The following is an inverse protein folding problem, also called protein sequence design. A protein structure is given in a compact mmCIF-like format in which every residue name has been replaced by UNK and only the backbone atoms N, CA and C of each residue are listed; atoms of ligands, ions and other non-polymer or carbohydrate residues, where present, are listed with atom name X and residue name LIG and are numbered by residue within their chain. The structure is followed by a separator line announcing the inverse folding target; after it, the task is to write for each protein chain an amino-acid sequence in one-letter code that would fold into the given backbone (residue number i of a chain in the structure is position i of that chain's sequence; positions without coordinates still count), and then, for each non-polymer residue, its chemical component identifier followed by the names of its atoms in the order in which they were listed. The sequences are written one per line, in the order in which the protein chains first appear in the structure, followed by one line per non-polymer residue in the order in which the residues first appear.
data_IF_346395088865
#
_entry.id   IF_346395088865
#
_cell.length_a   1.000
_cell.length_b   1.000
_cell.length_c   1.000
_cell.angle_alpha   90.00
_cell.angle_beta   90.00
_cell.angle_gamma   90.00
#
_symmetry.space_group_name_H-M   'P 1'
#
loop_
_entity.id
_entity.type
_entity.pdbx_description
1 polymer ?
#
# COMPACT_ATOMS: atom_id res chain seq x y z
N UNK A 1 -14.70 -16.07 -14.90
CA UNK A 1 -13.31 -16.62 -14.71
C UNK A 1 -13.48 -17.59 -13.32
N UNK A 2 -13.60 -18.55 -13.07
CA UNK A 2 -13.40 -19.43 -11.36
C UNK A 2 -12.28 -18.71 -10.54
N UNK A 3 -12.46 -19.04 -9.33
CA UNK A 3 -11.63 -18.22 -8.68
C UNK A 3 -10.10 -19.18 -8.73
N UNK A 4 -10.17 -20.29 -8.85
CA UNK A 4 -9.03 -21.36 -9.29
C UNK A 4 -8.20 -20.43 -10.40
N UNK A 5 -8.50 -19.58 -11.19
CA UNK A 5 -8.14 -18.84 -12.33
C UNK A 5 -7.68 -17.54 -11.90
N UNK A 6 -7.44 -17.33 -10.64
CA UNK A 6 -6.71 -16.19 -10.30
C UNK A 6 -5.53 -16.33 -9.12
N UNK A 7 -5.33 -17.40 -9.05
CA UNK A 7 -4.18 -17.99 -8.10
C UNK A 7 -3.12 -17.53 -9.02
N UNK A 8 -2.61 -16.16 -8.95
CA UNK A 8 -1.46 -16.15 -9.35
C UNK A 8 -0.51 -16.92 -8.17
N UNK A 9 0.96 -17.71 -8.88
CA UNK A 9 1.83 -18.32 -8.00
C UNK A 9 2.96 -17.25 -7.93
N UNK A 10 3.54 -17.35 -6.57
CA UNK A 10 4.46 -15.82 -6.23
C UNK A 10 5.95 -16.60 -7.32
N UNK A 11 5.90 -17.30 -7.69
CA UNK A 11 7.50 -17.50 -8.74
C UNK A 11 6.54 -16.76 -10.23
N UNK A 12 5.74 -16.94 -10.23
CA UNK A 12 4.91 -16.45 -11.57
C UNK A 12 4.67 -15.19 -11.37
N UNK A 13 4.67 -14.10 -10.10
CA UNK A 13 4.70 -12.71 -10.58
C UNK A 13 6.08 -12.23 -9.90
N UNK A 14 6.49 -13.04 -9.51
CA UNK A 14 8.32 -12.63 -9.09
C UNK A 14 8.94 -12.18 -10.44
N UNK A 15 8.68 -13.12 -11.28
CA UNK A 15 9.07 -13.03 -12.83
C UNK A 15 8.53 -12.12 -13.61
N UNK A 16 7.14 -11.60 -13.54
CA UNK A 16 6.38 -11.15 -14.18
C UNK A 16 6.92 -9.30 -14.14
N UNK A 17 7.08 -9.23 -12.25
CA UNK A 17 7.57 -7.68 -11.81
C UNK A 17 9.00 -7.67 -12.08
N UNK A 18 10.23 -8.88 -11.87
CA UNK A 18 11.61 -8.66 -12.45
C UNK A 18 11.84 -8.25 -13.80
N UNK A 19 10.89 -8.89 -14.73
CA UNK A 19 10.43 -8.55 -16.46
C UNK A 19 10.32 -7.01 -16.95
N UNK A 20 9.30 -6.28 -16.03
CA UNK A 20 8.48 -5.37 -15.94
C UNK A 20 9.40 -4.66 -15.41
N UNK A 21 10.45 -4.72 -14.59
CA UNK A 21 11.53 -3.25 -14.05
C UNK A 21 12.50 -2.89 -14.90
N UNK A 22 12.89 -4.46 -15.81
CA UNK A 22 13.66 -4.00 -16.95
C UNK A 22 12.95 -3.04 -18.27
N UNK A 23 11.93 -2.57 -18.39
CA UNK A 23 11.06 -1.73 -19.13
C UNK A 23 10.89 -0.34 -18.46
N UNK A 24 10.95 0.48 -19.33
CA UNK A 24 10.03 2.09 -18.86
C UNK A 24 9.56 1.47 -17.90
N UNK A 25 8.90 2.80 -16.50
CA UNK A 25 8.17 2.35 -15.26
C UNK A 25 7.03 2.65 -16.17
N UNK A 26 5.56 2.38 -15.90
CA UNK A 26 4.20 3.12 -15.56
C UNK A 26 4.15 4.54 -14.76
N UNK A 27 4.75 4.31 -13.75
CA UNK A 27 5.25 5.57 -13.21
C UNK A 27 4.03 6.11 -12.92
N UNK A 28 4.36 7.96 -13.56
CA UNK A 28 3.64 9.06 -13.10
C UNK A 28 1.95 8.76 -13.91
N UNK A 29 1.70 7.93 -14.94
CA UNK A 29 0.74 7.59 -15.41
C UNK A 29 -0.32 6.73 -14.09
N UNK A 30 0.60 5.67 -14.10
CA UNK A 30 -0.04 4.97 -13.25
C UNK A 30 -0.35 5.51 -11.72
N UNK A 31 0.53 6.26 -11.34
CA UNK A 31 0.55 6.60 -9.66
C UNK A 31 -0.83 8.12 -10.19
N UNK A 32 -1.22 8.73 -11.05
CA UNK A 32 -2.43 9.28 -11.58
C UNK A 32 -3.35 8.69 -10.62
N UNK A 33 -3.74 7.52 -11.32
CA UNK A 33 -5.21 7.01 -11.38
C UNK A 33 -5.51 6.85 -9.79
N UNK A 34 -4.59 7.04 -9.17
CA UNK A 34 -5.11 7.21 -7.77
C UNK A 34 -4.84 8.51 -6.68
N UNK A 35 -3.91 9.46 -7.39
CA UNK A 35 -4.01 10.61 -6.84
C UNK A 35 -5.10 11.17 -6.60
N UNK A 36 -5.08 11.79 -5.31
CA UNK A 36 -6.32 12.81 -4.58
C UNK A 36 -6.61 14.17 -5.53
N UNK A 37 -7.98 14.50 -5.55
CA UNK A 37 -8.59 15.22 -6.31
C UNK A 37 -9.26 16.69 -5.63
N UNK A 38 -8.80 17.76 -5.88
CA UNK A 38 -8.26 18.17 -7.30
C UNK A 38 -6.96 18.28 -6.46
N UNK A 39 -6.11 17.91 -7.42
CA UNK A 39 -4.49 17.63 -8.29
C UNK A 39 -3.84 18.97 -8.00
N UNK A 40 -4.72 19.56 -6.76
CA UNK A 40 -4.05 21.01 -6.71
C UNK A 40 -2.61 21.16 -5.94
N UNK A 41 -1.54 21.66 -6.56
CA UNK A 41 0.14 21.68 -6.70
C UNK A 41 0.27 20.31 -6.35
N UNK A 42 -0.44 18.72 -7.02
CA UNK A 42 0.91 17.49 -7.42
C UNK A 42 0.95 17.92 -8.91
N UNK A 43 2.05 17.70 -8.71
CA UNK A 43 2.64 17.51 -10.31
C UNK A 43 3.82 16.33 -10.12
N UNK A 44 3.61 15.30 -11.27
CA UNK A 44 4.39 14.05 -11.16
C UNK A 44 5.72 14.18 -11.12
N UNK A 45 5.85 15.28 -11.98
CA UNK A 45 7.68 15.37 -12.49
C UNK A 45 8.42 16.20 -11.80
N UNK A 46 7.14 17.11 -10.25
CA UNK A 46 7.73 17.90 -9.27
C UNK A 46 8.74 17.12 -8.67
N UNK A 47 9.71 17.96 -8.50
CA UNK A 47 11.16 17.27 -6.99
C UNK A 47 11.06 18.37 -6.04
N UNK A 48 11.11 17.95 -5.24
CA UNK A 48 11.31 18.59 -3.62
C UNK A 48 12.23 19.83 -3.82
N UNK A 49 12.21 21.49 -3.93
CA UNK A 49 13.40 21.77 -3.49
C UNK A 49 14.16 21.50 -1.81
N UNK A 50 15.06 21.47 -2.26
CA UNK A 50 15.44 20.91 -1.24
C UNK A 50 15.52 19.67 0.33
N UNK A 51 14.55 18.93 -0.76
CA UNK A 51 13.83 17.71 -0.36
C UNK A 51 14.42 16.69 0.32
N UNK A 52 13.80 16.30 1.79
CA UNK A 52 14.03 15.18 3.18
C UNK A 52 13.79 13.84 1.92
N UNK A 53 14.37 12.87 1.70
CA UNK A 53 14.12 11.56 0.92
C UNK A 53 13.94 10.66 2.23
N UNK A 54 12.56 9.88 1.56
CA UNK A 54 12.22 8.76 2.02
C UNK A 54 12.11 7.66 1.53
N UNK A 55 11.85 6.29 2.08
CA UNK A 55 12.31 5.07 1.60
C UNK A 55 11.16 4.47 1.81
N UNK A 56 10.85 3.35 1.32
CA UNK A 56 9.75 2.41 1.71
C UNK A 56 9.52 1.38 0.90
N UNK A 57 9.06 0.11 1.54
CA UNK A 57 9.56 -1.49 1.34
C UNK A 57 7.86 -1.77 0.65
N UNK A 58 7.89 -2.17 -0.73
CA UNK A 58 6.81 -2.69 -1.24
C UNK A 58 7.32 -4.52 -1.14
N UNK A 59 7.17 -4.90 0.05
CA UNK A 59 7.55 -6.86 -0.10
C UNK A 59 6.61 -7.00 -0.15
N UNK A 60 6.80 -8.49 -1.29
CA UNK A 60 5.31 -9.72 -1.45
C UNK A 60 6.23 -10.89 -1.02
N UNK A 61 5.03 -11.74 -0.36
CA UNK A 61 5.72 -12.82 0.56
C UNK A 61 4.28 -13.71 0.00
N UNK A 62 4.96 -15.33 0.11
CA UNK A 62 3.60 -16.17 0.22
C UNK A 62 3.03 -15.88 1.69
N UNK A 63 1.83 -15.21 1.36
CA UNK A 63 1.12 -15.00 3.03
C UNK A 63 0.34 -16.14 3.76
N UNK A 64 -0.11 -16.61 4.87
CA UNK A 64 -0.78 -17.32 5.11
C UNK A 64 -1.77 -17.92 4.04
N UNK A 65 -1.80 -19.24 4.19
CA UNK A 65 -3.02 -19.91 3.68
C UNK A 65 -4.27 -19.72 4.45
N UNK A 66 -5.66 -19.78 3.40
CA UNK A 66 -7.08 -19.61 3.77
C UNK A 66 -6.84 -20.81 5.08
N UNK A 67 -7.46 -20.40 6.13
CA UNK A 67 -8.01 -21.76 7.30
C UNK A 67 -9.00 -22.41 6.38
N UNK A 68 -8.97 -23.18 5.70
CA UNK A 68 -9.95 -23.73 4.96
C UNK A 68 -9.10 -25.16 4.83
N UNK A 69 -9.60 -26.41 5.75
CA UNK A 69 -8.39 -27.22 5.79
C UNK A 69 -7.17 -27.82 6.13
N UNK A 70 -6.74 -28.00 7.27
CA UNK A 70 -5.70 -28.56 8.24
C UNK A 70 -5.37 -29.64 7.19
N UNK A 71 -4.53 -29.61 6.50
CA UNK A 71 -4.45 -30.99 5.30
C UNK A 71 -4.08 -30.58 3.80
N UNK A 72 -4.50 -29.45 3.30
CA UNK A 72 -4.16 -29.65 1.89
C UNK A 72 -3.31 -28.51 1.76
N UNK A 73 -1.86 -29.67 1.63
CA UNK A 73 -0.76 -28.64 1.48
C UNK A 73 -0.43 -28.41 0.03
N UNK A 74 -1.29 -28.77 -1.16
CA UNK A 74 -1.93 -28.68 -2.70
C UNK A 74 -1.85 -26.99 -3.24
N UNK A 75 -2.36 -26.14 -2.13
CA UNK A 75 -2.57 -24.96 -2.43
C UNK A 75 -1.70 -24.35 -1.92
N UNK A 76 -1.08 -23.39 -3.48
CA UNK A 76 0.30 -23.02 -3.04
C UNK A 76 -0.22 -21.29 -2.08
N UNK A 77 0.48 -20.91 -1.08
CA UNK A 77 0.20 -20.19 -0.17
C UNK A 77 -0.13 -18.42 -1.19
N UNK A 78 -1.16 -17.85 -0.93
CA UNK A 78 -1.28 -16.73 -1.89
C UNK A 78 -0.65 -15.43 -1.25
N UNK A 79 0.38 -15.15 -3.05
CA UNK A 79 0.80 -13.83 -2.65
C UNK A 79 0.68 -12.79 -2.03
N UNK A 80 1.19 -12.00 -1.20
CA UNK A 80 0.83 -11.14 0.09
C UNK A 80 2.18 -9.76 0.28
N UNK A 81 0.97 -8.74 0.42
CA UNK A 81 2.19 -7.67 0.09
C UNK A 81 2.05 -6.44 1.98
N UNK A 82 3.48 -6.58 2.33
CA UNK A 82 3.29 -5.94 3.60
C UNK A 82 2.91 -4.51 3.33
N UNK A 83 1.58 -4.49 4.60
CA UNK A 83 1.40 -2.87 4.87
C UNK A 83 1.43 -3.02 6.35
N UNK A 84 1.61 -1.44 6.78
CA UNK A 84 1.39 -1.13 8.61
C UNK A 84 0.33 -0.03 8.44
N UNK A 85 -0.34 -0.31 9.36
CA UNK A 85 -1.27 1.20 10.23
C UNK A 85 -0.64 1.55 11.08
N UNK A 86 -0.74 2.98 11.17
CA UNK A 86 -0.01 3.75 12.12
C UNK A 86 -0.64 4.09 13.50
N UNK A 87 -0.22 3.87 14.15
CA UNK A 87 -0.98 4.40 15.53
C UNK A 87 -1.81 5.73 15.25
N UNK A 88 -2.57 5.82 16.65
CA UNK A 88 -2.85 7.04 16.58
C UNK A 88 -2.19 8.43 17.62
N UNK A 89 -1.36 7.70 18.13
CA UNK A 89 -0.58 8.35 19.15
C UNK A 89 0.56 9.30 18.25
N UNK A 90 0.86 8.67 16.84
CA UNK A 90 2.04 9.61 15.92
C UNK A 90 1.63 10.94 16.03
N UNK A 91 2.61 11.63 15.89
CA UNK A 91 2.14 13.35 15.42
C UNK A 91 1.79 13.93 14.11
N UNK A 92 1.92 12.97 13.01
CA UNK A 92 1.75 12.92 11.39
C UNK A 92 0.74 11.43 11.01
N UNK A 93 0.30 11.46 10.24
CA UNK A 93 -0.27 10.48 9.46
C UNK A 93 -1.00 9.19 10.36
N UNK A 94 -1.86 10.00 11.26
CA UNK A 94 -2.66 8.98 12.59
C UNK A 94 -3.83 8.01 11.42
N UNK A 95 -3.46 6.55 12.09
CA UNK A 95 -4.07 5.59 11.54
C UNK A 95 -4.37 5.60 9.69
N UNK A 96 -3.25 6.28 9.13
CA UNK A 96 -3.06 5.97 7.57
C UNK A 96 -2.01 4.48 7.14
N UNK A 97 -3.00 3.55 6.81
CA UNK A 97 -2.33 2.65 6.05
C UNK A 97 -1.60 3.02 4.93
N UNK A 98 0.01 2.36 5.55
CA UNK A 98 1.29 2.85 4.39
C UNK A 98 2.03 1.68 4.53
N UNK A 99 2.97 1.53 3.15
CA UNK A 99 4.16 0.39 2.84
C UNK A 99 4.67 0.82 4.11
N UNK A 100 5.95 0.09 4.84
CA UNK A 100 6.80 0.26 6.12
C UNK A 100 7.36 1.29 5.47
N UNK A 101 8.36 1.81 6.38
CA UNK A 101 9.35 3.20 6.08
C UNK A 101 9.42 4.75 6.20
N UNK A 102 10.32 5.06 5.89
CA UNK A 102 10.50 6.24 6.88
C UNK A 102 11.68 7.07 6.41
N UNK A 103 12.29 8.05 6.77
CA UNK A 103 13.41 9.49 6.42
C UNK A 103 14.42 8.34 5.91
N UNK A 104 15.58 8.49 4.97
CA UNK A 104 16.44 7.85 4.27
C UNK A 104 17.61 8.75 5.11
N UNK A 105 18.56 8.02 6.07
CA UNK A 105 19.34 8.61 7.08
C UNK A 105 20.59 9.34 6.42
N UNK A 106 21.51 9.70 6.80
CA UNK A 106 22.80 10.17 6.47
C UNK A 106 24.02 8.87 5.82
N UNK A 107 24.39 8.83 4.56
CA UNK A 107 25.02 7.96 4.55
C UNK A 107 24.34 6.46 3.65
N UNK A 108 23.02 6.29 4.21
CA UNK A 108 21.81 5.04 3.70
C UNK A 108 21.80 5.41 2.10
N UNK A 109 21.62 4.74 1.79
CA UNK A 109 21.15 4.33 0.23
C UNK A 109 19.04 4.03 0.66
N UNK A 110 18.48 4.01 -0.29
CA UNK A 110 17.13 4.15 -0.35
C UNK A 110 16.71 2.66 -0.20
N UNK A 111 17.40 1.95 -0.37
CA UNK A 111 17.39 0.60 -0.11
C UNK A 111 17.21 0.18 1.63
N UNK A 112 18.67 0.32 1.83
CA UNK A 112 19.17 0.15 3.18
C UNK A 112 18.12 0.87 3.78
N UNK A 113 17.40 2.28 4.07
CA UNK A 113 16.45 2.83 4.44
C UNK A 113 15.07 2.16 4.68
N UNK A 114 15.05 1.59 3.81
CA UNK A 114 13.51 0.78 3.43
C UNK A 114 13.70 -0.76 4.29
N UNK A 115 14.84 -1.26 4.24
CA UNK A 115 14.85 -2.92 4.95
C UNK A 115 15.10 -2.22 6.43
N UNK A 116 15.82 -1.31 6.99
CA UNK A 116 15.99 -1.08 8.14
C UNK A 116 14.42 -0.42 8.76
N UNK A 117 13.92 0.35 8.28
CA UNK A 117 12.59 0.35 8.90
C UNK A 117 11.51 -0.44 8.37
N UNK A 118 11.37 -1.38 7.66
CA UNK A 118 10.75 -2.35 8.03
C UNK A 118 11.03 -3.50 8.79
N UNK A 119 12.49 -3.51 9.43
CA UNK A 119 12.76 -4.10 10.38
C UNK A 119 12.46 -3.74 11.82
N UNK A 120 12.28 -2.51 11.74
CA UNK A 120 12.28 -1.44 13.70
C UNK A 120 11.01 -2.00 13.41
N UNK A 121 9.96 -1.37 12.50
CA UNK A 121 8.55 -1.12 12.46
C UNK A 121 7.20 -2.70 12.47
N UNK A 122 8.25 -3.69 11.98
CA UNK A 122 7.36 -4.86 11.65
C UNK A 122 8.48 -6.09 11.43
N UNK A 123 9.78 -5.71 12.42
CA UNK A 123 10.44 -7.46 12.66
C UNK A 123 10.59 -7.65 11.38
N UNK A 124 10.49 -7.61 10.43
CA UNK A 124 10.83 -8.14 9.09
C UNK A 124 13.04 -8.43 9.23
N UNK A 125 13.18 -9.33 8.91
CA UNK A 125 14.62 -9.83 9.38
C UNK A 125 15.05 -8.90 7.38
N UNK A 126 15.83 -7.96 8.20
CA UNK A 126 17.10 -7.21 7.05
C UNK A 126 17.55 -7.85 5.76
N UNK A 127 17.75 -9.41 5.75
CA UNK A 127 18.31 -10.55 5.17
C UNK A 127 17.59 -10.95 4.36
N UNK A 128 16.20 -11.06 4.74
CA UNK A 128 15.45 -11.90 3.95
C UNK A 128 14.54 -11.36 2.67
N UNK A 129 14.57 -10.27 2.95
CA UNK A 129 13.89 -9.41 1.34
C UNK A 129 15.16 -9.72 0.30
N UNK A 130 14.77 -10.23 -1.11
CA UNK A 130 15.36 -9.19 -2.08
C UNK A 130 15.16 -8.41 -2.81
N UNK A 131 15.44 -7.45 -3.33
CA UNK A 131 15.17 -6.22 -3.81
C UNK A 131 15.27 -7.21 -5.64
N UNK A 132 13.92 -6.51 -6.24
CA UNK A 132 13.90 -6.70 -7.49
C UNK A 132 14.26 -5.37 -8.31
N UNK A 133 14.30 -4.23 -7.25
CA UNK A 133 14.44 -2.40 -7.95
C UNK A 133 13.57 -1.74 -7.30
N UNK A 134 13.61 -0.41 -8.25
CA UNK A 134 13.03 0.56 -7.71
C UNK A 134 11.52 0.98 -8.43
N UNK A 135 10.42 1.51 -7.83
CA UNK A 135 9.67 2.15 -8.29
C UNK A 135 9.67 3.72 -8.51
N UNK A 136 8.33 4.57 -8.83
CA UNK A 136 9.39 5.83 -9.78
C UNK A 136 8.95 6.93 -8.42
N UNK A 137 9.88 7.21 -8.15
CA UNK A 137 10.17 8.27 -6.93
C UNK A 137 8.95 9.10 -6.26
N UNK A 138 8.23 9.73 -5.66
CA UNK A 138 7.01 9.82 -5.70
C UNK A 138 6.95 11.40 -5.03
N UNK A 139 7.15 12.59 -5.03
CA UNK A 139 6.83 13.37 -4.22
C UNK A 139 5.32 13.98 -3.76
N UNK A 140 5.43 13.98 -2.35
CA UNK A 140 4.24 14.58 -1.57
C UNK A 140 4.49 15.94 -1.20
N UNK A 141 3.60 16.50 -1.86
CA UNK A 141 3.99 18.49 -1.38
C UNK A 141 3.72 18.29 0.16
N UNK A 142 2.47 17.66 0.86
CA UNK A 142 1.99 17.61 2.12
C UNK A 142 3.01 17.50 3.11
N UNK A 143 4.15 16.46 2.85
CA UNK A 143 5.03 16.24 3.77
C UNK A 143 6.17 16.87 3.47
N UNK A 144 6.49 17.48 2.26
CA UNK A 144 7.60 17.68 1.68
C UNK A 144 8.80 16.29 1.00
N UNK A 145 8.30 15.34 1.13
CA UNK A 145 8.95 14.18 1.36
C UNK A 145 9.07 13.90 -0.48
N UNK A 146 10.48 13.59 -0.73
CA UNK A 146 10.51 12.50 -1.78
C UNK A 146 10.62 10.95 -1.40
N UNK A 147 10.10 10.05 -1.88
CA UNK A 147 9.45 8.64 -1.69
C UNK A 147 9.99 7.88 -2.25
N UNK A 148 10.84 7.14 -2.35
CA UNK A 148 11.38 5.79 -3.25
C UNK A 148 11.04 4.16 -2.76
N UNK A 149 10.45 4.03 -3.16
CA UNK A 149 9.39 2.87 -3.32
C UNK A 149 10.77 1.45 -3.97
N UNK A 150 10.64 0.62 -2.76
CA UNK A 150 11.49 -0.33 -3.02
C UNK A 150 10.73 -1.68 -3.36
N UNK A 151 11.20 -2.37 -4.52
CA UNK A 151 9.68 -3.46 -4.59
C UNK A 151 10.84 -4.70 -4.34
N UNK A 152 10.43 -5.36 -3.47
CA UNK A 152 11.42 -7.06 -3.17
C UNK A 152 10.22 -7.85 -2.90
N UNK A 153 10.73 -8.84 -2.97
CA UNK A 153 10.36 -10.01 -2.22
C UNK A 153 11.06 -11.18 -1.43
N UNK A 154 10.32 -11.88 -0.78
CA UNK A 154 11.00 -12.99 0.20
C UNK A 154 10.23 -14.30 -0.61
N UNK A 155 11.09 -15.66 -0.19
CA UNK A 155 10.62 -17.03 -0.33
C UNK A 155 9.81 -17.86 0.49
N UNK A 156 9.63 -16.71 1.81
CA UNK A 156 9.03 -17.11 2.61
C UNK A 156 8.01 -16.08 3.53
N UNK A 157 7.38 -16.48 4.12
CA UNK A 157 6.39 -15.64 5.04
C UNK A 157 7.63 -15.20 6.16
N UNK A 158 8.12 -13.78 6.28
CA UNK A 158 8.56 -13.19 7.33
C UNK A 158 8.12 -13.22 8.78
N UNK A 159 8.32 -13.44 10.04
CA UNK A 159 8.05 -13.43 11.35
C UNK A 159 8.01 -12.13 11.62
N UNK A 160 6.67 -11.46 11.67
CA UNK A 160 6.46 -10.18 12.11
C UNK A 160 5.75 -9.63 13.68
N UNK A 161 6.30 -8.72 13.72
CA UNK A 161 5.75 -8.42 15.28
C UNK A 161 5.96 -6.66 14.54
N UNK A 162 4.66 -6.17 15.43
CA UNK A 162 4.24 -4.94 15.24
C UNK A 162 5.31 -3.91 16.13
N UNK A 163 6.59 -3.14 15.87
CA UNK A 163 6.76 -2.10 16.71
C UNK A 163 5.45 -1.00 17.49
N UNK A 164 4.89 -0.88 18.46
CA UNK A 164 3.94 -0.58 19.29
C UNK A 164 3.50 0.73 19.22
N UNK A 165 4.51 1.39 19.40
CA UNK A 165 4.48 2.99 19.43
C UNK A 165 4.45 3.29 18.28
N UNK A 166 4.85 3.07 17.13
CA UNK A 166 4.46 3.63 15.61
C UNK A 166 3.58 2.84 15.09
N UNK A 167 3.11 1.76 14.95
CA UNK A 167 2.28 0.91 14.36
C UNK A 167 1.19 0.19 15.01
N UNK A 168 0.07 0.39 14.86
CA UNK A 168 -1.25 -0.35 15.29
C UNK A 168 -1.56 -1.89 15.01
N UNK A 169 -1.39 -1.85 14.05
CA UNK A 169 -1.45 -3.46 13.39
C UNK A 169 -0.50 -3.49 11.98
N UNK A 170 0.06 -4.28 11.57
CA UNK A 170 0.19 -5.35 10.59
C UNK A 170 -0.41 -5.04 9.46
N UNK A 171 -1.25 -5.22 8.30
CA UNK A 171 -1.69 -5.93 7.14
C UNK A 171 -1.04 -6.28 6.56
N UNK A 172 -1.49 -7.61 6.13
CA UNK A 172 -1.56 -8.28 5.06
C UNK A 172 -1.71 -8.69 3.43
N UNK A 173 -2.00 -7.64 2.79
CA UNK A 173 -2.73 -7.64 1.78
C UNK A 173 -2.63 -8.49 0.47
N UNK A 174 -3.60 -9.62 0.20
CA UNK A 174 -3.68 -10.76 -0.71
C UNK A 174 -3.26 -9.32 -2.00
N UNK A 175 -2.35 -10.27 -2.81
CA UNK A 175 -2.32 -9.66 -4.40
C UNK A 175 -3.65 -9.86 -5.16
N UNK A 176 -4.07 -10.83 -4.73
CA UNK A 176 -5.45 -11.23 -5.74
C UNK A 176 -6.70 -10.10 -5.25
N UNK A 177 -7.00 -9.84 -3.68
CA UNK A 177 -7.48 -9.01 -3.37
C UNK A 177 -7.16 -7.24 -4.26
N UNK A 178 -6.20 -6.80 -4.01
CA UNK A 178 -5.97 -5.77 -4.84
C UNK A 178 -6.21 -5.60 -6.64
N UNK A 179 -6.21 -6.83 -7.14
CA UNK A 179 -6.48 -7.19 -8.38
C UNK A 179 -7.65 -6.98 -8.30
N UNK A 180 -8.74 -7.63 -7.57
CA UNK A 180 -10.58 -7.37 -7.79
C UNK A 180 -10.84 -5.94 -8.04
N UNK A 181 -11.57 -5.72 -9.27
CA UNK A 181 -12.25 -4.38 -9.48
C UNK A 181 -12.71 -4.10 -8.19
N UNK A 182 -13.44 -4.65 -7.68
CA UNK A 182 -14.07 -3.93 -6.03
C UNK A 182 -13.08 -3.24 -5.23
N UNK A 183 -11.90 -3.66 -5.02
CA UNK A 183 -10.75 -3.17 -4.47
C UNK A 183 -10.57 -1.92 -4.73
N UNK A 184 -10.85 -1.12 -5.67
CA UNK A 184 -10.32 -0.20 -5.95
C UNK A 184 -11.42 1.09 -6.23
N UNK A 185 -11.47 2.19 -5.57
CA UNK A 185 -12.63 2.76 -5.84
C UNK A 185 -12.30 4.35 -6.34
N UNK A 186 -12.62 4.52 -7.34
CA UNK A 186 -12.16 6.24 -8.53
C UNK A 186 -12.96 7.35 -7.52
N UNK A 187 -12.76 7.18 -5.80
CA UNK A 187 -13.48 8.57 -5.10
C UNK A 187 -15.15 8.28 -4.61
N UNK A 188 -15.27 7.64 -4.61
CA UNK A 188 -16.37 7.37 -3.92
C UNK A 188 -16.51 7.27 -2.54
N UNK A 189 -16.33 8.75 -1.75
CA UNK A 189 -16.17 8.60 -0.41
C UNK A 189 -15.00 8.23 0.53
N UNK A 190 -14.50 9.25 0.93
CA UNK A 190 -13.31 9.87 2.07
C UNK A 190 -13.65 11.31 2.35
N UNK A 191 -14.10 11.78 2.94
CA UNK A 191 -13.95 12.85 3.57
C UNK A 191 -12.96 12.65 4.83
N UNK A 192 -11.62 13.50 4.73
CA UNK A 192 -10.56 13.42 4.89
C UNK A 192 -10.65 13.76 6.93
N UNK A 193 -11.46 14.44 6.97
CA UNK A 193 -12.38 14.61 8.41
C UNK A 193 -13.22 13.43 8.86
N UNK A 194 -13.53 12.62 8.31
CA UNK A 194 -14.23 11.62 8.90
C UNK A 194 -13.79 9.92 9.17
N UNK A 195 -12.37 9.94 9.57
CA UNK A 195 -11.58 8.93 9.56
C UNK A 195 -11.85 8.39 11.39
N UNK A 196 -12.48 7.30 11.70
CA UNK A 196 -12.94 7.59 13.26
C UNK A 196 -11.75 7.67 14.50
N UNK A 197 -12.20 7.92 15.73
CA UNK A 197 -11.11 8.04 16.49
C UNK A 197 -11.79 6.54 17.47
N UNK A 198 -10.67 6.19 18.22
CA UNK A 198 -10.79 5.10 19.11
C UNK A 198 -11.67 4.43 19.84
N UNK A 199 -12.26 5.73 20.76
CA UNK A 199 -13.29 5.74 21.59
C UNK A 199 -14.51 5.02 21.42
N UNK A 200 -15.09 5.53 20.63
CA UNK A 200 -16.09 4.62 19.72
C UNK A 200 -15.78 2.85 19.81
N UNK A 201 -16.85 2.42 20.54
CA UNK A 201 -16.50 1.00 21.21
C UNK A 201 -16.75 0.35 19.78
N UNK A 202 -16.26 -1.10 19.65
CA UNK A 202 -16.30 -2.00 18.25
C UNK A 202 -17.57 -1.73 17.59
N UNK A 203 -18.08 -1.51 16.61
CA UNK A 203 -19.28 -2.07 16.16
C UNK A 203 -18.95 -3.79 15.79
N UNK A 204 -19.96 -4.35 16.16
CA UNK A 204 -20.54 -5.62 15.75
C UNK A 204 -20.60 -5.57 14.39
N UNK A 205 -20.01 -7.17 13.27
CA UNK A 205 -20.12 -7.26 11.99
C UNK A 205 -20.79 -5.98 11.21
N UNK A 206 -19.99 -4.73 10.69
CA UNK A 206 -20.55 -3.81 10.30
C UNK A 206 -20.23 -3.41 8.91
N UNK A 207 -20.93 -3.27 8.13
CA UNK A 207 -21.32 -3.10 6.58
C UNK A 207 -20.10 -2.41 5.36
N UNK A 208 -20.16 -2.61 4.52
CA UNK A 208 -19.20 -1.92 3.66
C UNK A 208 -18.50 -0.21 3.47
N UNK A 209 -18.12 0.26 3.69
CA UNK A 209 -17.12 1.83 4.09
C UNK A 209 -18.08 2.89 3.45
N UNK A 210 -18.68 2.30 2.26
CA UNK A 210 -19.50 3.02 1.42
C UNK A 210 -20.72 2.94 1.56
N UNK A 211 -21.16 1.89 2.97
CA UNK A 211 -22.88 2.03 2.81
C UNK A 211 -23.00 3.30 4.92
N UNK A 212 -22.04 3.60 4.54
CA UNK A 212 -21.87 4.43 6.13
C UNK A 212 -21.81 6.00 5.65
N UNK A 213 -23.05 6.41 5.01
CA UNK A 213 -23.34 7.92 4.96
C UNK A 213 -23.60 8.51 6.35
N UNK A 214 -22.66 9.84 6.11
CA UNK A 214 -22.51 11.00 6.79
C UNK A 214 -22.52 12.08 6.70
N UNK A 215 -23.04 13.10 6.38
CA UNK A 215 -23.05 14.39 5.84
C UNK A 215 -22.55 15.36 7.23
N UNK A 216 -21.66 15.91 6.35
CA UNK A 216 -21.45 17.81 6.92
C UNK A 216 -21.24 17.73 8.32
N UNK A 217 -19.43 18.39 8.20
CA UNK A 217 -19.44 19.67 8.52
C UNK A 217 -18.23 20.19 8.65
N UNK A 218 -17.35 21.14 7.83
CA UNK A 218 -16.17 21.78 8.02
C UNK A 218 -15.04 21.56 6.47
N UNK A 219 -15.63 22.26 5.71
CA UNK A 219 -14.40 22.70 4.38
C UNK A 219 -14.06 21.39 3.07
N UNK A 220 -13.79 21.87 2.18
CA UNK A 220 -13.99 20.59 0.63
C UNK A 220 -12.60 20.04 0.76
N UNK A 221 -12.73 18.81 1.45
CA UNK A 221 -11.86 17.56 1.30
C UNK A 221 -12.26 17.19 0.39
N UNK A 222 -11.56 16.79 -1.14
CA UNK A 222 -11.58 16.02 -2.28
C UNK A 222 -11.55 14.86 -1.66
N UNK A 223 -12.95 14.17 -3.04
CA UNK A 223 -12.97 12.74 -3.06
C UNK A 223 -11.66 12.27 -3.48
N UNK A 224 -11.24 11.60 -2.47
CA UNK A 224 -9.66 10.35 -3.12
C UNK A 224 -10.23 8.89 -3.19
N UNK A 225 -9.21 8.69 -4.25
CA UNK A 225 -9.31 7.30 -4.73
C UNK A 225 -8.55 6.22 -3.65
N UNK A 226 -9.08 5.36 -3.43
CA UNK A 226 -8.65 4.01 -2.16
C UNK A 226 -8.71 2.73 -2.68
N UNK A 227 -7.66 2.26 -2.34
CA UNK A 227 -8.07 0.36 -2.24
C UNK A 227 -8.19 -0.07 -0.70
N UNK A 228 -10.01 -1.08 -0.66
CA UNK A 228 -10.64 -1.37 0.27
C UNK A 228 -9.47 -2.56 0.95
N UNK A 229 -9.14 -2.80 1.50
CA UNK A 229 -7.94 -3.61 2.15
C UNK A 229 -9.03 -4.69 3.79
N UNK A 230 -9.98 -4.63 3.51
CA UNK A 230 -10.96 -5.66 3.80
C UNK A 230 -11.29 -4.68 5.23
N UNK A 231 -11.73 -3.41 4.88
CA UNK A 231 -11.92 -2.63 6.51
C UNK A 231 -11.09 -1.75 6.59
N UNK A 232 -9.85 -2.00 5.77
CA UNK A 232 -8.78 -0.54 5.68
C UNK A 232 -8.24 -0.35 4.45
N UNK A 233 -8.36 1.49 4.53
CA UNK A 233 -8.48 2.27 3.36
C UNK A 233 -6.92 2.59 3.46
N UNK A 234 -6.38 2.03 1.86
CA UNK A 234 -5.54 2.53 1.33
C UNK A 234 -5.30 3.51 0.63
N UNK A 235 -4.77 5.05 0.66
CA UNK A 235 -5.29 5.94 0.02
C UNK A 235 -3.70 6.86 -0.28
N UNK A 236 -4.07 7.97 -1.11
CA UNK A 236 -2.90 8.78 -1.12
C UNK A 236 -1.82 8.59 -1.88
N UNK A 237 -0.05 8.62 -1.40
CA UNK A 237 0.51 8.18 -1.57
C UNK A 237 1.02 6.64 -1.98
N UNK A 238 0.63 6.16 -0.67
CA UNK A 238 0.87 4.67 -0.49
C UNK A 238 -0.03 4.17 -1.63
N UNK A 239 -1.29 4.41 -1.83
CA UNK A 239 -1.98 3.95 -2.55
C UNK A 239 -1.75 4.40 -4.53
N UNK A 240 -1.26 5.18 -4.62
CA UNK A 240 -0.41 5.69 -5.76
C UNK A 240 0.57 4.76 -6.31
N UNK A 241 1.83 4.64 -5.25
CA UNK A 241 2.58 3.62 -5.14
C UNK A 241 2.17 2.34 -5.67
N UNK A 242 1.19 1.90 -4.40
CA UNK A 242 0.38 0.18 -5.37
C UNK A 242 -0.05 0.47 -6.79
N UNK A 243 -0.57 1.38 -7.07
CA UNK A 243 -1.25 1.70 -8.47
C UNK A 243 0.35 1.31 -9.58
N UNK A 244 0.98 2.26 -9.70
CA UNK A 244 2.43 1.77 -10.18
C UNK A 244 2.68 0.13 -10.09
N UNK A 245 2.54 -0.28 -8.69
CA UNK A 245 3.09 -1.81 -8.99
C UNK A 245 2.16 -2.59 -9.26
N UNK A 246 1.24 -2.57 -8.88
CA UNK A 246 0.35 -3.08 -9.44
C UNK A 246 -0.02 -3.17 -11.03
N UNK A 247 0.39 -2.07 -11.61
CA UNK A 247 0.75 -1.97 -13.12
C UNK A 247 1.39 -2.31 -14.00
N UNK A 248 2.59 -3.09 -13.63
CA UNK A 248 3.88 -3.82 -13.55
C UNK A 248 3.03 -5.21 -14.16
N UNK A 249 2.03 -5.13 -13.42
CA UNK A 249 1.72 -7.04 -13.06
C UNK A 249 0.57 -6.75 -14.08
N UNK A 250 -0.04 -5.94 -14.66
CA UNK A 250 -1.11 -5.74 -15.59
C UNK A 250 -2.46 -5.26 -15.24
N UNK A 251 -2.59 -4.80 -14.24
CA UNK A 251 -3.95 -4.24 -13.25
C UNK A 251 -4.27 -2.91 -14.59
N UNK A 252 -5.56 -2.44 -15.22
CA UNK A 252 -5.52 -1.65 -16.27
C UNK A 252 -6.00 -0.08 -15.08
N UNK A 253 -6.11 -0.26 -13.78
CA UNK A 253 -6.35 0.95 -13.20
C UNK A 253 -7.53 0.79 -12.66
N UNK A 254 -8.07 1.47 -11.49
CA UNK A 254 -9.47 1.38 -10.66
C UNK A 254 -10.42 1.72 -12.19
N UNK A 255 -11.64 0.53 -11.68
CA UNK A 255 -12.71 0.90 -12.79
C UNK A 255 -13.46 2.36 -12.55
N UNK A 256 -13.98 2.74 -14.02
CA UNK A 256 -14.25 3.48 -14.15
C UNK A 256 -15.53 4.35 -12.79
N UNK A 257 -15.88 5.36 -12.34
CA UNK A 257 -16.59 5.88 -11.15
C UNK A 257 -18.38 5.93 -11.73
N UNK A 258 -19.07 4.74 -10.81
CA UNK A 258 -20.40 5.30 -11.50
C UNK A 258 -20.84 6.13 -12.09
N UNK A 259 -21.06 6.73 -12.71
CA UNK A 259 -22.20 7.91 -13.29
C UNK A 259 -23.27 8.09 -12.67
#
# INVERSE_FOLDING_TARGET
MSDRERQLALEDLVARLADALRRPLPGAAAQAWMAPQPRSGWNPRARAPGGRAAAVLVLVYPGAGDQGDPGDDRLPSPPTILLTERTGLVERHKRQVSFPGGAIERGESPEQAALREAAEETAVPVGLPRILGRLTPLWVPASGFTIHPIAAWADERPSLSRQRREVARIIEARVARLLDPRAAHAGEGIAAAQLPHPDAGRPSAARPWADRGGREEGGPWARAPYFDLDGAALWGASAMIMAEWLALIGWPGPPAAAR
#
